data_IF_014023482409
#
_entry.id   IF_014023482409
#
_cell.length_a   1.000
_cell.length_b   1.000
_cell.length_c   1.000
_cell.angle_alpha   90.00
_cell.angle_beta   90.00
_cell.angle_gamma   90.00
#
_symmetry.space_group_name_H-M   'P 1'
#
loop_
_entity.id
_entity.type
_entity.pdbx_description
1 polymer ?
#
# COMPACT_ATOMS: atom_id res chain seq x y z
N UNK A 1 3.25 48.00 10.60
CA UNK A 1 4.07 47.23 9.50
C UNK A 1 4.36 45.89 10.40
N UNK A 2 3.16 44.73 10.34
CA UNK A 2 4.03 43.83 10.58
C UNK A 2 4.55 43.00 9.76
N UNK A 3 5.22 42.43 10.16
CA UNK A 3 6.13 41.64 9.22
C UNK A 3 5.34 39.95 8.96
N UNK A 4 6.06 40.07 7.56
CA UNK A 4 5.78 38.40 6.78
C UNK A 4 6.34 37.57 7.79
N UNK A 5 6.01 36.38 8.42
CA UNK A 5 6.59 34.98 8.10
C UNK A 5 5.72 34.16 8.06
N UNK A 6 5.57 33.87 6.50
CA UNK A 6 4.98 33.00 6.17
C UNK A 6 5.59 32.54 4.68
N UNK A 7 6.27 30.99 4.27
CA UNK A 7 6.73 31.05 3.03
C UNK A 7 8.05 30.12 2.76
N UNK A 8 8.48 29.95 3.79
CA UNK A 8 9.87 29.50 3.61
C UNK A 8 9.89 27.34 3.96
N UNK A 9 8.79 27.06 4.97
CA UNK A 9 8.41 25.91 5.10
C UNK A 9 8.95 24.54 4.29
N UNK A 10 7.51 25.54 3.19
CA UNK A 10 7.15 24.73 2.22
C UNK A 10 8.36 24.28 1.44
N UNK A 11 8.94 25.31 0.86
CA UNK A 11 10.19 24.77 -0.33
C UNK A 11 11.32 24.10 0.27
N UNK A 12 11.33 23.77 1.77
CA UNK A 12 12.66 22.85 1.76
C UNK A 12 12.11 21.46 2.20
N UNK A 13 11.04 21.19 2.84
CA UNK A 13 10.14 19.97 2.49
C UNK A 13 9.97 19.60 1.02
N UNK A 14 9.55 20.40 -0.03
CA UNK A 14 9.26 19.98 -1.18
C UNK A 14 10.74 19.82 -1.93
N UNK A 15 12.16 20.06 -1.68
CA UNK A 15 13.38 19.64 -2.08
C UNK A 15 13.45 18.13 -1.31
N UNK A 16 13.23 17.98 0.13
CA UNK A 16 13.97 17.09 0.63
C UNK A 16 12.89 15.82 -0.35
N UNK A 17 11.37 15.61 -0.29
CA UNK A 17 10.63 14.73 -1.00
C UNK A 17 10.82 14.97 -1.86
N UNK A 18 11.70 15.59 -3.32
CA UNK A 18 12.01 15.69 -4.50
C UNK A 18 13.02 14.71 -4.44
N UNK A 19 14.22 15.28 -3.73
CA UNK A 19 15.44 14.69 -3.52
C UNK A 19 15.02 12.82 -3.44
N UNK A 20 14.26 12.70 -2.01
CA UNK A 20 13.95 11.23 -1.74
C UNK A 20 12.88 10.22 -3.11
N UNK A 21 12.57 10.99 -3.92
CA UNK A 21 11.90 10.45 -4.87
C UNK A 21 12.40 10.34 -6.19
N UNK A 22 13.68 11.30 -6.74
CA UNK A 22 14.69 11.14 -7.01
C UNK A 22 15.31 10.34 -7.26
N UNK A 23 15.95 9.68 -5.87
CA UNK A 23 16.42 8.93 -5.31
C UNK A 23 16.19 7.29 -5.70
N UNK A 24 14.56 7.50 -5.51
CA UNK A 24 13.80 6.03 -6.12
C UNK A 24 13.14 5.54 -7.34
N UNK A 25 14.28 6.82 -8.29
CA UNK A 25 14.29 6.71 -9.40
C UNK A 25 12.57 6.79 -10.16
N UNK A 26 12.16 7.36 -9.68
CA UNK A 26 10.68 7.98 -10.06
C UNK A 26 11.25 9.15 -11.32
N UNK A 27 10.34 9.19 -12.93
CA UNK A 27 10.61 10.15 -13.66
C UNK A 27 10.32 11.48 -12.42
N UNK A 28 10.55 12.78 -13.26
CA UNK A 28 10.02 13.99 -12.98
C UNK A 28 8.72 14.19 -12.45
N UNK A 29 7.91 14.06 -14.05
CA UNK A 29 6.30 14.53 -13.56
C UNK A 29 6.03 12.34 -12.91
N UNK A 30 6.20 11.93 -12.77
CA UNK A 30 5.84 10.93 -11.49
C UNK A 30 6.25 11.66 -9.96
N UNK A 31 7.50 12.14 -9.69
CA UNK A 31 7.59 13.09 -8.14
C UNK A 31 6.73 14.60 -8.13
N UNK A 32 6.38 14.94 -9.60
CA UNK A 32 5.50 16.34 -9.45
C UNK A 32 4.27 15.57 -8.61
N UNK A 33 3.83 14.57 -8.97
CA UNK A 33 2.20 14.11 -9.11
C UNK A 33 2.47 13.20 -7.58
N UNK A 34 3.60 12.72 -7.24
CA UNK A 34 3.44 12.26 -5.62
C UNK A 34 3.46 13.80 -4.70
N UNK A 35 4.35 14.69 -5.00
CA UNK A 35 4.12 15.52 -4.37
C UNK A 35 2.62 16.25 -3.87
N UNK A 36 2.11 16.06 -5.06
CA UNK A 36 0.49 16.47 -4.96
C UNK A 36 -0.09 15.80 -3.93
N UNK A 37 0.13 14.47 -3.81
CA UNK A 37 -0.54 13.66 -3.00
C UNK A 37 -0.25 13.32 -1.73
N UNK A 38 1.21 13.42 -1.79
CA UNK A 38 2.03 13.78 -0.04
C UNK A 38 1.07 14.71 0.36
N UNK A 39 0.55 16.38 -0.34
CA UNK A 39 0.19 17.38 0.31
C UNK A 39 -1.30 17.05 0.39
N UNK A 40 -1.90 16.39 0.14
CA UNK A 40 -3.59 16.17 -0.30
C UNK A 40 -3.38 15.26 1.05
N UNK A 41 -2.65 13.92 1.40
CA UNK A 41 -2.79 13.32 1.93
C UNK A 41 -2.35 14.39 3.38
N UNK A 42 -1.41 15.17 3.62
CA UNK A 42 -1.28 15.73 4.94
C UNK A 42 -2.49 16.51 5.09
N UNK A 43 -2.86 17.19 4.46
CA UNK A 43 -4.27 18.75 4.41
C UNK A 43 -5.40 17.74 5.26
N UNK A 44 -5.53 16.16 4.73
CA UNK A 44 -6.67 15.72 5.15
C UNK A 44 -6.53 15.24 6.72
N UNK A 45 -5.07 15.06 7.04
CA UNK A 45 -5.18 14.83 8.60
C UNK A 45 -5.45 16.44 9.26
N UNK A 46 -4.82 17.34 8.64
CA UNK A 46 -4.18 19.00 9.23
C UNK A 46 -6.05 19.16 9.45
N UNK A 47 -7.01 19.25 8.38
CA UNK A 47 -8.65 19.43 8.17
C UNK A 47 -9.80 18.46 9.36
N UNK A 48 -8.45 17.56 10.25
CA UNK A 48 -9.10 16.30 11.63
C UNK A 48 -8.61 16.69 12.39
N UNK A 49 -7.70 18.23 12.69
CA UNK A 49 -6.95 18.23 13.97
C UNK A 49 -5.86 17.19 14.56
N UNK A 50 -5.49 16.29 13.51
CA UNK A 50 -4.62 15.13 13.69
C UNK A 50 -2.85 15.61 13.71
N UNK A 51 -2.29 15.56 14.71
CA UNK A 51 -0.84 16.22 15.07
C UNK A 51 -0.43 15.56 13.76
N UNK A 52 0.93 16.67 13.22
CA UNK A 52 2.03 16.33 12.68
C UNK A 52 2.75 15.72 12.99
N UNK A 53 3.03 15.59 14.25
CA UNK A 53 4.26 14.90 14.61
C UNK A 53 3.97 13.32 14.80
N UNK A 54 5.20 12.71 14.75
CA UNK A 54 5.27 11.19 14.14
C UNK A 54 4.80 10.56 12.93
N UNK A 55 3.95 11.02 11.89
CA UNK A 55 3.58 11.18 11.09
C UNK A 55 4.65 10.77 10.10
N UNK A 56 4.68 9.18 9.51
CA UNK A 56 4.84 8.55 8.34
C UNK A 56 4.60 8.62 7.26
N UNK A 57 5.79 7.87 6.26
CA UNK A 57 4.74 8.34 4.65
C UNK A 57 5.22 6.83 4.11
N UNK A 58 4.12 6.61 3.87
CA UNK A 58 4.30 4.83 3.09
C UNK A 58 4.07 5.62 1.09
N UNK A 59 4.95 5.10 0.41
CA UNK A 59 4.35 5.29 -1.06
C UNK A 59 4.50 3.99 -1.87
N UNK A 60 3.21 3.63 -2.15
CA UNK A 60 2.72 2.59 -2.81
C UNK A 60 2.44 2.28 -4.23
N UNK A 61 3.88 2.10 -5.43
CA UNK A 61 2.88 1.90 -6.80
C UNK A 61 2.09 0.79 -7.16
N UNK A 62 1.31 1.13 -8.05
CA UNK A 62 0.49 0.55 -9.06
C UNK A 62 1.66 -0.53 -9.41
N UNK A 63 0.52 -1.81 -9.70
CA UNK A 63 1.79 -2.82 -11.24
C UNK A 63 0.91 -2.71 -12.12
N UNK A 64 1.72 -3.39 -13.05
CA UNK A 64 1.40 -4.00 -14.51
C UNK A 64 1.65 -5.63 -14.55
N UNK A 65 1.00 -6.22 -15.02
CA UNK A 65 1.23 -7.57 -15.51
C UNK A 65 1.51 -7.50 -16.97
N UNK A 66 2.50 -7.65 -17.30
CA UNK A 66 3.19 -7.87 -18.59
C UNK A 66 2.39 -9.31 -19.45
N UNK A 67 3.01 -10.49 -18.69
CA UNK A 67 2.37 -11.72 -18.84
C UNK A 67 2.18 -12.53 -17.84
N UNK A 68 1.21 -13.67 -18.31
CA UNK A 68 0.91 -14.26 -17.35
C UNK A 68 -1.25 -14.44 -16.64
N UNK A 69 -1.41 -13.64 -17.21
CA UNK A 69 -3.22 -13.81 -16.76
C UNK A 69 -3.59 -15.16 -16.12
N UNK A 70 -4.51 -14.72 -15.16
CA UNK A 70 -4.96 -15.94 -14.28
C UNK A 70 -4.27 -17.24 -14.46
N UNK A 71 -3.09 -17.28 -13.97
CA UNK A 71 -2.17 -18.22 -13.82
C UNK A 71 -1.44 -18.19 -12.13
N UNK A 72 -1.90 -17.45 -11.43
CA UNK A 72 -1.46 -17.07 -10.16
C UNK A 72 -1.54 -17.95 -9.16
N UNK A 73 -3.25 -18.16 -8.76
CA UNK A 73 -4.16 -19.01 -8.11
C UNK A 73 -4.13 -20.13 -8.58
N UNK A 74 -3.74 -20.86 -9.83
CA UNK A 74 -3.29 -21.97 -10.69
C UNK A 74 -2.13 -22.62 -10.40
N UNK A 75 -0.77 -21.83 -10.02
CA UNK A 75 0.70 -22.78 -10.03
C UNK A 75 1.42 -22.01 -11.53
N UNK A 76 1.05 -21.16 -12.19
CA UNK A 76 2.05 -20.74 -13.55
C UNK A 76 3.06 -19.83 -13.30
N UNK A 77 3.11 -18.79 -14.14
CA UNK A 77 4.64 -18.02 -13.99
C UNK A 77 3.40 -16.61 -14.64
N UNK A 78 4.00 -15.66 -14.18
CA UNK A 78 3.96 -14.39 -14.52
C UNK A 78 5.17 -13.18 -14.67
N UNK A 79 4.91 -12.47 -15.29
CA UNK A 79 6.15 -11.55 -15.81
C UNK A 79 6.15 -10.07 -15.13
N UNK A 80 5.89 -9.92 -14.51
CA UNK A 80 5.90 -7.96 -13.85
C UNK A 80 6.42 -6.87 -13.01
N UNK A 81 5.96 -5.70 -13.44
CA UNK A 81 6.28 -4.98 -13.11
C UNK A 81 5.55 -3.79 -12.21
N UNK A 82 6.33 -2.70 -11.45
CA UNK A 82 5.28 -1.48 -10.78
C UNK A 82 5.23 -0.88 -11.80
N UNK A 83 4.11 0.08 -12.05
CA UNK A 83 4.00 1.85 -12.54
C UNK A 83 4.34 2.56 -11.46
N UNK A 84 4.92 3.72 -12.47
CA UNK A 84 5.09 5.33 -11.59
C UNK A 84 4.31 5.89 -10.65
N UNK A 85 3.07 5.22 -11.20
CA UNK A 85 1.53 5.70 -10.19
C UNK A 85 1.29 5.11 -9.13
N UNK A 86 0.73 5.34 -7.90
CA UNK A 86 0.11 4.81 -6.83
C UNK A 86 -0.10 5.65 -5.93
N UNK A 87 -0.29 4.99 -4.92
CA UNK A 87 -0.83 5.69 -3.40
C UNK A 87 -0.19 5.90 -2.45
N UNK A 88 -0.10 7.01 -1.64
CA UNK A 88 0.66 7.86 -0.54
C UNK A 88 -0.34 7.52 0.62
N UNK A 89 0.59 6.84 1.85
CA UNK A 89 -0.22 6.48 2.86
C UNK A 89 0.66 7.28 4.24
N UNK A 90 0.07 8.29 4.60
CA UNK A 90 0.88 9.42 5.80
C UNK A 90 -0.54 8.69 7.38
N UNK A 91 0.46 8.22 7.98
CA UNK A 91 -0.45 7.83 9.41
C UNK A 91 0.47 7.93 10.75
N UNK A 92 0.04 7.57 11.61
CA UNK A 92 0.75 8.21 13.25
C UNK A 92 -0.29 6.94 13.65
N UNK A 93 0.30 7.04 15.30
CA UNK A 93 0.06 6.09 16.04
C UNK A 93 -0.74 6.69 16.96
N UNK A 94 -1.90 6.55 17.69
CA UNK A 94 -3.17 6.93 18.60
C UNK A 94 -2.78 6.24 19.70
N UNK A 95 -3.23 6.56 21.17
CA UNK A 95 -3.24 5.98 21.93
C UNK A 95 -4.38 5.24 22.27
N UNK A 96 -5.59 5.38 21.61
CA UNK A 96 -6.84 4.72 21.90
C UNK A 96 -6.96 3.41 21.08
N UNK A 97 -8.03 2.78 20.82
CA UNK A 97 -8.20 1.64 20.03
C UNK A 97 -8.81 1.78 19.06
N UNK A 98 -8.41 3.04 18.40
CA UNK A 98 -9.52 3.48 17.37
C UNK A 98 -8.57 3.43 16.00
N UNK A 99 -8.67 2.96 14.55
CA UNK A 99 -8.27 2.84 13.57
C UNK A 99 -9.15 3.97 12.90
N UNK A 100 -8.52 5.45 12.10
CA UNK A 100 -9.39 6.07 11.50
C UNK A 100 -9.01 6.52 9.97
N UNK A 101 -9.08 6.12 9.16
CA UNK A 101 -8.67 6.37 7.78
C UNK A 101 -9.57 7.29 6.56
N UNK A 102 -8.84 8.57 6.25
CA UNK A 102 -9.14 9.23 5.54
C UNK A 102 -9.17 9.36 4.13
N UNK A 103 -9.43 9.27 3.03
CA UNK A 103 -9.35 8.89 1.55
C UNK A 103 -9.43 10.96 1.31
N UNK A 104 -7.95 11.00 0.78
CA UNK A 104 -8.25 12.75 0.56
C UNK A 104 -9.02 13.24 -0.82
N UNK A 105 -9.05 12.16 -1.74
CA UNK A 105 -9.89 12.65 -3.02
C UNK A 105 -11.46 12.67 -2.74
N UNK A 106 -11.82 11.42 -1.86
CA UNK A 106 -13.28 11.51 -1.96
C UNK A 106 -13.69 12.49 -0.82
N UNK A 107 -13.37 12.93 0.14
CA UNK A 107 -13.02 13.78 1.55
C UNK A 107 -14.05 12.79 2.15
N UNK A 108 -13.84 11.44 2.41
CA UNK A 108 -14.47 10.61 3.42
C UNK A 108 -13.69 9.91 4.13
N UNK A 109 -14.07 9.72 5.48
CA UNK A 109 -13.24 8.92 6.10
C UNK A 109 -13.93 7.89 7.20
N UNK A 110 -13.36 6.60 7.19
CA UNK A 110 -14.01 5.55 8.23
C UNK A 110 -13.33 5.23 9.23
N UNK A 111 -14.25 5.23 10.55
CA UNK A 111 -13.16 4.60 11.48
C UNK A 111 -13.65 3.15 11.79
N UNK A 112 -12.67 2.51 12.84
CA UNK A 112 -12.68 0.98 12.65
C UNK A 112 -12.02 0.91 14.21
N UNK A 113 -13.25 0.87 15.07
CA UNK A 113 -12.80 0.49 16.83
C UNK A 113 -12.23 -1.38 16.88
N UNK A 114 -10.79 -1.09 17.37
CA UNK A 114 -9.84 -2.77 16.94
C UNK A 114 -10.86 -3.88 18.04
N UNK A 115 -11.52 -3.09 19.02
CA UNK A 115 -12.32 -4.33 19.66
C UNK A 115 -13.66 -4.95 19.10
N UNK A 116 -14.09 -4.07 17.84
CA UNK A 116 -15.63 -4.10 17.40
C UNK A 116 -15.43 -5.04 16.11
N UNK A 117 -16.58 -6.08 16.41
CA UNK A 117 -16.85 -6.83 15.17
C UNK A 117 -17.60 -5.94 13.90
N UNK A 118 -18.32 -4.44 14.47
CA UNK A 118 -19.79 -4.16 13.81
C UNK A 118 -19.11 -3.61 11.88
N UNK A 119 -19.81 -3.92 11.45
CA UNK A 119 -19.80 -3.67 10.20
C UNK A 119 -19.97 -2.40 9.65
N UNK A 120 -19.21 -1.03 8.85
CA UNK A 120 -19.65 -0.28 8.50
C UNK A 120 -19.86 -0.62 6.99
N UNK A 121 -21.08 0.80 6.76
CA UNK A 121 -21.91 0.36 5.55
C UNK A 121 -20.85 0.86 3.90
N UNK A 122 -19.65 1.36 3.64
CA UNK A 122 -19.12 2.02 2.91
C UNK A 122 -18.30 1.18 2.19
N UNK A 123 -18.58 0.82 1.00
CA UNK A 123 -18.18 -0.06 0.27
C UNK A 123 -16.43 -0.50 0.47
N UNK A 124 -15.60 0.54 -0.04
CA UNK A 124 -14.36 0.51 0.57
C UNK A 124 -13.34 0.40 1.36
N UNK A 125 -14.60 0.31 2.80
CA UNK A 125 -13.83 0.48 3.60
C UNK A 125 -13.58 -1.25 4.15
N UNK A 126 -13.85 -2.20 3.11
CA UNK A 126 -13.71 -3.85 3.36
C UNK A 126 -12.15 -3.58 2.78
N UNK A 127 -11.76 -3.11 1.91
CA UNK A 127 -9.59 -3.54 2.34
C UNK A 127 -9.62 -3.05 3.24
N UNK A 128 -9.69 -1.76 3.97
CA UNK A 128 -8.58 -1.30 5.28
C UNK A 128 -9.42 -2.43 6.83
N UNK A 129 -10.91 -2.61 6.48
CA UNK A 129 -11.19 -3.40 7.30
C UNK A 129 -10.68 -4.86 7.70
N UNK A 130 -10.60 -5.53 6.34
CA UNK A 130 -9.71 -6.89 6.22
C UNK A 130 -8.36 -6.80 6.85
N UNK A 131 -7.44 -5.34 6.40
CA UNK A 131 -5.92 -5.75 6.89
C UNK A 131 -6.24 -5.66 8.19
N UNK A 132 -6.85 -4.54 8.56
CA UNK A 132 -6.32 -4.25 10.17
C UNK A 132 -7.03 -5.31 10.89
N UNK A 133 -8.23 -5.88 10.70
CA UNK A 133 -8.57 -7.09 11.55
C UNK A 133 -7.98 -8.38 11.46
N UNK A 134 -7.02 -8.61 10.42
CA UNK A 134 -6.09 -10.02 9.89
C UNK A 134 -5.02 -9.74 10.89
N UNK A 135 -4.47 -8.51 11.15
CA UNK A 135 -3.42 -7.83 11.73
C UNK A 135 -3.59 -7.80 13.22
N UNK A 136 -4.68 -7.78 13.42
CA UNK A 136 -5.10 -7.76 14.69
C UNK A 136 -5.13 -8.93 15.41
N UNK A 137 -5.81 -9.74 14.80
CA UNK A 137 -6.04 -11.24 15.06
C UNK A 137 -4.95 -12.11 15.06
N UNK A 138 -3.87 -12.10 14.02
CA UNK A 138 -2.40 -12.63 13.83
C UNK A 138 -1.16 -11.75 14.98
N UNK A 139 -1.78 -10.71 15.53
CA UNK A 139 -0.37 -9.56 16.23
C UNK A 139 -1.14 -8.93 17.02
N UNK A 140 -2.30 -8.92 17.13
CA UNK A 140 -3.17 -8.03 18.04
C UNK A 140 -2.60 -7.21 19.70
N UNK A 141 -1.96 -8.09 20.44
CA UNK A 141 -1.34 -7.95 21.66
C UNK A 141 -0.11 -6.32 21.38
N UNK A 142 0.27 -6.02 20.28
CA UNK A 142 1.10 -4.83 19.68
C UNK A 142 0.50 -3.66 19.31
N UNK A 143 -0.87 -4.17 18.93
CA UNK A 143 -1.82 -3.07 18.09
C UNK A 143 -2.53 -2.24 18.69
N UNK A 144 -2.56 -0.94 18.48
CA UNK A 144 -3.07 0.28 19.33
C UNK A 144 -3.77 1.25 17.59
N UNK A 145 -4.68 2.48 18.17
CA UNK A 145 -5.04 2.28 17.44
C UNK A 145 -3.90 3.94 16.02
N UNK A 146 -4.30 4.23 14.99
CA UNK A 146 -4.19 4.97 14.22
C UNK A 146 -4.99 5.80 13.53
N UNK A 147 -4.30 7.63 13.15
CA UNK A 147 -4.86 8.04 12.26
C UNK A 147 -4.25 7.88 10.91
N UNK A 148 -4.81 7.82 9.78
CA UNK A 148 -3.96 7.38 8.65
C UNK A 148 -4.86 8.47 7.69
N UNK A 149 -3.89 9.10 6.46
CA UNK A 149 -4.42 9.78 4.93
C UNK A 149 -3.73 8.79 4.23
N UNK A 150 -5.06 8.83 2.95
CA UNK A 150 -4.00 8.24 1.59
C UNK A 150 -4.66 9.59 1.06
N UNK A 151 -4.09 9.09 -0.49
CA UNK A 151 -4.60 10.19 -1.59
C UNK A 151 -3.81 9.32 -2.50
N UNK A 152 -4.50 8.92 -3.79
CA UNK A 152 -3.88 8.13 -5.30
C UNK A 152 -4.14 8.88 -6.38
N UNK A 153 -3.12 8.30 -7.18
CA UNK A 153 -3.38 8.67 -8.63
C UNK A 153 -3.28 8.00 -9.77
N UNK A 154 -4.04 6.31 -8.78
CA UNK A 154 -3.99 4.94 -9.93
C UNK A 154 -5.64 5.69 -10.33
N UNK A 155 -5.35 5.19 -11.75
CA UNK A 155 -6.69 5.54 -12.59
C UNK A 155 -8.04 4.12 -11.61
N UNK A 156 -8.86 4.69 -11.46
CA UNK A 156 -9.90 3.53 -10.99
C UNK A 156 -10.24 2.34 -11.96
N UNK A 157 -10.33 1.03 -11.40
CA UNK A 157 -11.10 0.12 -12.62
C UNK A 157 -9.88 -0.03 -13.67
N UNK A 158 -8.76 1.08 -13.67
CA UNK A 158 -7.71 0.09 -14.63
C UNK A 158 -7.11 -0.87 -15.12
N UNK A 159 -7.30 -1.87 -14.00
CA UNK A 159 -6.61 -3.24 -13.49
C UNK A 159 -5.54 -3.29 -13.02
N UNK A 160 -5.14 -1.68 -12.67
CA UNK A 160 -3.65 -1.47 -12.05
C UNK A 160 -3.44 -1.65 -10.59
N UNK A 161 -4.17 -2.42 -9.93
CA UNK A 161 -4.30 -2.96 -9.03
C UNK A 161 -4.33 -1.75 -7.59
N UNK A 162 -4.68 -0.92 -7.57
CA UNK A 162 -5.46 0.09 -6.65
C UNK A 162 -5.79 -0.53 -5.46
N UNK A 163 -7.02 -1.38 -5.37
CA UNK A 163 -7.07 -2.70 -4.29
C UNK A 163 -5.85 -3.01 -3.03
N UNK A 164 -4.87 -3.43 -4.61
CA UNK A 164 -3.56 -4.31 -3.35
C UNK A 164 -2.71 -3.58 -3.05
N UNK A 165 -2.36 -2.41 -3.98
CA UNK A 165 -1.54 -1.18 -3.75
C UNK A 165 -2.04 -0.61 -1.99
N UNK A 166 -3.45 -0.47 -1.68
CA UNK A 166 -4.20 -0.30 -0.29
C UNK A 166 -3.62 -0.81 0.44
N UNK A 167 -4.19 -2.78 0.11
CA UNK A 167 -3.87 -3.52 1.17
C UNK A 167 -2.11 -3.66 1.21
N UNK A 168 -1.35 -3.69 0.55
CA UNK A 168 0.13 -3.58 0.99
C UNK A 168 0.38 -2.39 1.77
N UNK A 169 -0.02 -1.06 1.61
CA UNK A 169 0.37 -0.36 2.00
C UNK A 169 -0.35 0.06 3.60
N UNK A 170 -1.35 -0.27 3.52
CA UNK A 170 -1.72 -0.95 4.80
C UNK A 170 -1.17 -1.50 6.06
N UNK A 171 -0.73 -2.99 5.79
CA UNK A 171 0.09 -3.91 5.78
C UNK A 171 1.16 -3.14 6.45
N UNK A 172 2.05 -2.57 5.58
CA UNK A 172 3.59 -1.91 5.93
C UNK A 172 3.72 -0.91 6.69
N UNK A 173 2.21 0.11 6.56
CA UNK A 173 2.10 1.30 7.88
C UNK A 173 1.84 0.55 9.01
N UNK A 174 0.95 -0.37 9.30
CA UNK A 174 0.43 -1.05 10.52
C UNK A 174 2.05 -1.91 10.95
N UNK A 175 2.47 -2.54 10.22
CA UNK A 175 4.23 -3.57 10.69
C UNK A 175 5.01 -2.58 10.91
N UNK A 176 5.30 -1.51 10.26
CA UNK A 176 6.44 -0.75 11.10
C UNK A 176 5.54 0.44 11.85
N UNK A 177 4.46 0.65 12.43
CA UNK A 177 3.99 1.65 12.91
C UNK A 177 4.17 0.73 14.55
N UNK A 178 3.72 -0.52 14.42
CA UNK A 178 3.74 -1.48 15.92
C UNK A 178 4.54 -2.30 15.94
N UNK A 179 5.61 -1.96 15.11
CA UNK A 179 7.04 -2.55 14.65
C UNK A 179 6.45 -4.55 14.75
N UNK A 180 5.27 -4.82 14.15
CA UNK A 180 5.31 -6.50 13.82
C UNK A 180 6.48 -6.92 13.58
N UNK A 181 7.09 -6.45 12.97
CA UNK A 181 8.10 -7.78 12.49
C UNK A 181 9.42 -7.73 13.93
N UNK A 182 9.21 -7.56 14.63
CA UNK A 182 9.74 -7.88 15.84
C UNK A 182 8.94 -9.22 16.68
N UNK A 183 7.49 -9.40 15.90
CA UNK A 183 6.97 -10.63 16.67
C UNK A 183 7.39 -11.85 16.60
N UNK A 184 7.40 -13.05 17.25
CA UNK A 184 8.28 -14.33 16.42
C UNK A 184 7.34 -15.08 16.03
N UNK A 185 5.71 -14.76 15.47
CA UNK A 185 5.05 -15.32 14.77
C UNK A 185 5.28 -14.95 13.20
N UNK A 186 5.76 -13.26 13.14
CA UNK A 186 5.93 -12.47 12.23
C UNK A 186 6.99 -13.35 11.17
N UNK A 187 7.99 -13.01 12.23
CA UNK A 187 9.18 -14.20 11.90
C UNK A 187 9.52 -15.07 11.24
N UNK A 188 8.73 -15.77 12.07
CA UNK A 188 8.64 -17.23 11.54
C UNK A 188 7.93 -17.50 9.96
N UNK A 189 6.50 -16.84 9.80
CA UNK A 189 5.71 -16.57 8.82
C UNK A 189 5.93 -16.22 7.85
N UNK A 190 6.54 -14.79 8.31
CA UNK A 190 7.06 -13.53 7.07
C UNK A 190 8.59 -13.50 6.91
N UNK A 191 8.85 -14.07 6.60
CA UNK A 191 10.99 -14.16 6.60
C UNK A 191 11.26 -13.41 5.98
N UNK A 192 10.52 -13.11 4.30
CA UNK A 192 10.96 -12.19 3.53
C UNK A 192 10.09 -11.40 2.74
N UNK A 193 10.16 -10.23 2.04
CA UNK A 193 9.55 -9.64 0.98
C UNK A 193 8.24 -11.01 0.21
N UNK A 194 8.41 -11.66 -0.25
CA UNK A 194 7.76 -12.33 -1.10
C UNK A 194 7.20 -13.54 -0.11
N UNK A 195 7.16 -13.68 0.68
CA UNK A 195 6.63 -14.42 2.20
C UNK A 195 5.10 -13.00 2.46
N UNK A 196 5.46 -11.85 2.58
CA UNK A 196 4.66 -10.71 3.05
C UNK A 196 4.02 -10.61 1.89
N UNK A 197 4.39 -10.44 0.52
CA UNK A 197 3.33 -10.67 -0.68
C UNK A 197 2.88 -11.51 -0.52
N UNK A 198 2.74 -13.33 -0.33
CA UNK A 198 1.75 -14.14 -0.24
C UNK A 198 0.68 -13.63 0.62
N UNK A 199 1.07 -13.58 2.11
CA UNK A 199 0.28 -13.02 2.95
C UNK A 199 -1.08 -11.82 2.65
N UNK A 200 -0.39 -10.72 1.76
CA UNK A 200 -0.67 -10.06 1.59
C UNK A 200 -1.83 -10.22 0.49
N UNK A 201 -2.02 -11.25 -0.14
CA UNK A 201 -2.74 -11.91 -1.43
C UNK A 201 -4.17 -12.86 -0.82
N UNK A 202 -2.88 -13.45 0.43
CA UNK A 202 -3.98 -14.06 1.30
C UNK A 202 -5.01 -13.11 2.54
N UNK A 203 -4.32 -12.18 2.87
CA UNK A 203 -5.57 -10.82 3.43
C UNK A 203 -6.64 -10.71 2.33
N UNK A 204 -6.70 -10.66 1.26
CA UNK A 204 -7.37 -10.20 0.22
C UNK A 204 -8.48 -11.14 0.06
N UNK A 205 -8.12 -12.64 -0.22
CA UNK A 205 -8.65 -13.44 -0.65
C UNK A 205 -9.28 -14.10 0.33
N UNK A 206 -8.95 -14.47 1.68
CA UNK A 206 -9.29 -14.95 2.85
C UNK A 206 -8.86 -16.51 3.52
N UNK A 207 -7.63 -16.52 2.95
CA UNK A 207 -7.49 -17.93 2.93
C UNK A 207 -6.46 -18.18 4.08
N UNK A 208 -5.75 -19.05 4.15
CA UNK A 208 -4.96 -19.60 5.38
C UNK A 208 -3.23 -18.64 5.10
N UNK A 209 -2.16 -18.31 5.78
CA UNK A 209 -1.00 -18.15 4.81
C UNK A 209 -0.05 -19.07 6.01
N UNK A 210 0.61 -19.95 5.48
CA UNK A 210 1.36 -21.00 6.63
C UNK A 210 0.89 -21.25 7.65
N UNK A 211 1.42 -20.72 8.61
CA UNK A 211 0.69 -20.76 10.02
C UNK A 211 -0.18 -19.84 10.57
N UNK A 212 -0.51 -18.89 9.73
CA UNK A 212 -1.14 -17.67 9.99
C UNK A 212 -2.99 -17.99 9.60
N UNK A 213 -3.48 -18.45 10.63
CA UNK A 213 -5.00 -18.88 10.04
C UNK A 213 -6.08 -17.99 9.46
N UNK A 214 -6.79 -18.22 8.36
CA UNK A 214 -8.06 -17.61 7.49
C UNK A 214 -8.93 -16.51 8.22
N UNK A 215 -9.41 -15.71 7.28
CA UNK A 215 -10.29 -14.59 8.11
C UNK A 215 -11.30 -14.59 6.74
N UNK A 216 -12.04 -14.06 6.79
CA UNK A 216 -13.16 -12.98 5.70
C UNK A 216 -12.05 -12.14 5.17
N UNK A 217 -11.72 -12.33 3.81
CA UNK A 217 -11.32 -11.86 2.55
C UNK A 217 -12.15 -10.61 2.24
N UNK A 218 -11.37 -9.95 1.06
CA UNK A 218 -12.41 -9.01 0.09
C UNK A 218 -13.84 -9.72 -0.69
N UNK A 219 -13.63 -10.98 -0.43
CA UNK A 219 -14.74 -11.06 -1.65
C UNK A 219 -14.28 -11.26 -2.86
N UNK A 220 -13.02 -11.39 -3.08
CA UNK A 220 -12.29 -11.92 -4.07
C UNK A 220 -11.28 -13.06 -4.11
N UNK A 221 -11.43 -14.53 -4.77
CA UNK A 221 -10.40 -15.84 -4.54
C UNK A 221 -9.12 -15.41 -5.45
N UNK A 222 -8.30 -14.29 -6.08
CA UNK A 222 -7.26 -14.04 -6.61
C UNK A 222 -6.13 -14.51 -5.72
N UNK A 223 -5.18 -14.99 -6.47
CA UNK A 223 -3.50 -14.89 -5.88
C UNK A 223 -3.30 -13.88 -5.43
N UNK A 224 -1.38 -13.95 -5.26
CA UNK A 224 -0.53 -12.88 -4.48
C UNK A 224 -0.07 -11.94 -6.04
N UNK A 225 -0.90 -12.42 -7.12
CA UNK A 225 0.18 -11.75 -8.04
C UNK A 225 0.94 -9.87 -7.88
N UNK A 226 -0.30 -9.59 -7.42
CA UNK A 226 -0.34 -7.91 -7.35
C UNK A 226 0.65 -7.64 -6.29
N UNK A 227 0.21 -8.04 -5.02
CA UNK A 227 1.46 -7.77 -3.90
C UNK A 227 2.84 -8.30 -4.21
N UNK A 228 2.65 -9.53 -4.73
CA UNK A 228 4.05 -9.51 -4.92
C UNK A 228 4.95 -8.39 -6.67
N UNK A 229 4.13 -8.14 -7.17
CA UNK A 229 4.50 -7.07 -8.17
C UNK A 229 5.28 -6.12 -7.26
N UNK A 230 4.09 -5.55 -6.41
CA UNK A 230 4.22 -4.58 -5.59
C UNK A 230 5.62 -4.18 -4.57
N UNK A 231 6.01 -5.08 -3.91
CA UNK A 231 6.46 -5.71 -2.81
C UNK A 231 8.39 -5.52 -3.41
N UNK A 232 7.95 -6.52 -4.78
CA UNK A 232 9.41 -7.25 -5.16
C UNK A 232 9.98 -6.62 -6.59
N UNK A 233 9.08 -5.94 -7.21
CA UNK A 233 9.79 -5.28 -8.07
C UNK A 233 10.66 -4.69 -8.08
N UNK A 234 11.48 -4.40 -9.15
CA UNK A 234 12.70 -3.51 -9.28
C UNK A 234 13.10 -2.66 -10.15
N UNK A 235 12.95 -1.24 -10.18
CA UNK A 235 13.25 0.20 -11.05
C UNK A 235 14.19 -0.66 -12.11
N UNK A 236 13.52 -0.33 -13.53
CA UNK A 236 14.10 -0.63 -14.68
C UNK A 236 14.09 -2.33 -15.31
N UNK A 237 13.15 -2.90 -14.33
CA UNK A 237 13.03 -4.45 -14.45
C UNK A 237 11.60 -4.76 -14.44
N UNK A 238 11.62 -6.46 -15.46
CA UNK A 238 10.78 -6.98 -15.70
C UNK A 238 10.84 -8.07 -14.34
N UNK A 239 10.45 -8.62 -13.76
CA UNK A 239 10.46 -9.92 -11.96
C UNK A 239 9.74 -10.90 -13.03
N UNK A 240 10.02 -11.89 -12.98
CA UNK A 240 9.65 -13.35 -13.10
C UNK A 240 9.54 -14.29 -12.05
N UNK A 241 8.12 -14.52 -11.88
CA UNK A 241 7.32 -15.02 -10.47
C UNK A 241 7.16 -16.38 -10.98
N UNK A 242 6.95 -17.79 -10.32
CA UNK A 242 6.28 -18.54 -10.17
C UNK A 242 5.29 -18.48 -8.96
N UNK A 243 4.23 -19.20 -8.79
CA UNK A 243 3.49 -19.47 -8.11
C UNK A 243 2.67 -21.07 -7.36
N UNK A 244 1.92 -20.68 -6.16
CA UNK A 244 1.62 -21.66 -5.42
C UNK A 244 2.99 -22.67 -4.94
N UNK A 245 3.69 -21.89 -4.34
CA UNK A 245 3.86 -20.54 -3.44
C UNK A 245 4.28 -19.34 -4.38
N UNK A 246 4.84 -18.61 -4.36
CA UNK A 246 5.51 -17.29 -4.74
C UNK A 246 7.13 -17.56 -4.81
N UNK A 247 7.48 -17.61 -5.40
CA UNK A 247 8.77 -17.89 -5.76
C UNK A 247 9.86 -16.77 -7.00
N UNK A 248 10.53 -15.90 -6.76
CA UNK A 248 11.49 -15.47 -7.68
C UNK A 248 11.95 -16.71 -8.34
N UNK A 249 11.99 -16.18 -9.99
CA UNK A 249 12.87 -16.91 -10.83
C UNK A 249 13.85 -16.18 -12.07
N UNK A 250 13.41 -14.92 -12.04
CA UNK A 250 14.14 -14.47 -12.78
C UNK A 250 13.93 -12.97 -12.86
N UNK A 251 15.04 -11.96 -12.65
CA UNK A 251 14.64 -10.36 -13.08
C UNK A 251 15.55 -9.86 -14.55
N UNK A 252 14.71 -9.00 -15.59
CA UNK A 252 15.16 -9.28 -16.74
C UNK A 252 15.13 -7.59 -17.04
N UNK A 253 16.38 -6.76 -17.39
CA UNK A 253 16.24 -5.35 -17.73
C UNK A 253 15.51 -5.00 -18.99
N UNK A 254 14.58 -4.01 -18.28
CA UNK A 254 14.01 -3.20 -19.16
C UNK A 254 15.03 -2.53 -20.43
N UNK A 255 14.55 -2.63 -21.85
CA UNK A 255 15.33 -2.04 -22.49
C UNK A 255 15.09 -0.07 -22.76
N UNK A 256 16.48 0.45 -22.45
CA UNK A 256 15.63 1.86 -22.31
C UNK A 256 14.79 3.06 -23.80
N UNK A 257 15.40 1.64 -24.68
CA UNK A 257 14.57 2.56 -25.68
C UNK A 257 13.25 2.01 -26.28
N UNK A 258 12.42 1.41 -25.13
CA UNK A 258 11.12 1.21 -25.28
C UNK A 258 10.52 1.70 -24.14
N UNK A 259 9.33 1.84 -24.02
CA UNK A 259 8.47 2.63 -22.90
C UNK A 259 6.94 1.77 -22.90
N UNK A 260 6.46 0.89 -21.83
CA UNK A 260 5.00 0.72 -21.96
C UNK A 260 4.33 2.03 -21.68
N UNK A 261 3.25 2.11 -22.43
CA UNK A 261 1.26 3.26 -23.00
C UNK A 261 0.50 1.85 -22.17
N UNK A 262 0.12 2.36 -21.03
CA UNK A 262 -1.12 2.01 -20.33
C UNK A 262 -2.52 2.70 -20.94
N UNK A 263 -3.40 2.22 -21.97
CA UNK A 263 -4.79 2.36 -22.40
C UNK A 263 -5.34 1.91 -21.56
N UNK A 264 -6.25 3.09 -21.10
CA UNK A 264 -7.19 2.40 -19.69
C UNK A 264 -8.81 2.22 -21.08
N UNK A 265 -9.38 1.31 -20.89
CA UNK A 265 -11.02 1.21 -21.97
C UNK A 265 -11.66 2.45 -21.45
N UNK A 266 -12.01 2.59 -20.29
CA UNK A 266 -13.14 4.00 -20.24
C UNK A 266 -14.29 2.83 -19.37
N UNK A 267 -14.18 1.38 -19.89
CA UNK A 267 -15.61 0.31 -19.08
C UNK A 267 -15.34 0.52 -17.85
#
# INVERSE_FOLDING_TARGET
MPSSRGHESGAVSELFVRHALEAAAFSPVAADAYRSLLRDAHEALDLADVPSTDRRVWIVPGRIEVLGKHVDYAGGRSLLCTVERGIVIVARKRNDRTVVLRDARRREAISLALDSTTRGSVPWAIYPRTVVNRLRRNFGDRMAGADLALASNLPPAAGVSSSSALTVGLTLAFAALFDLPSDALWQQALPDRTALAGYAGALENGMDYGVLGGDRGVGTMGGAQDQTAILCSAPGRLEMFSWAPVCFERSVAWPSTHTFVVGVSGV
#
